data_IF_681906913799
#
_entry.id   IF_681906913799
#
_cell.length_a   1.000
_cell.length_b   1.000
_cell.length_c   1.000
_cell.angle_alpha   90.00
_cell.angle_beta   90.00
_cell.angle_gamma   90.00
#
_symmetry.space_group_name_H-M   'P 1'
#
loop_
_entity.id
_entity.type
_entity.pdbx_description
1 polymer ?
#
# COMPACT_ATOMS: atom_id res chain seq x y z
N UNK A 1 16.91 -0.28 -35.52
CA UNK A 1 16.48 -1.01 -34.99
C UNK A 1 16.04 -0.87 -33.69
N UNK A 2 14.97 -0.11 -33.69
CA UNK A 2 14.01 0.68 -32.44
C UNK A 2 13.76 -0.77 -31.32
N UNK A 3 14.38 -0.22 -30.63
CA UNK A 3 13.68 -1.53 -29.10
C UNK A 3 12.64 -1.04 -28.49
N UNK A 4 11.32 -1.70 -28.94
CA UNK A 4 9.84 -1.30 -28.33
C UNK A 4 10.08 -2.18 -26.77
N UNK A 5 10.28 -0.94 -25.96
CA UNK A 5 9.93 -0.98 -25.00
C UNK A 5 8.25 -1.90 -24.34
N UNK A 6 8.15 -2.87 -23.57
CA UNK A 6 7.13 -3.22 -23.46
C UNK A 6 6.81 -2.90 -21.64
N UNK A 7 5.69 -1.55 -21.77
CA UNK A 7 5.90 -1.47 -20.15
C UNK A 7 4.45 -2.51 -19.64
N UNK A 8 4.30 -2.68 -18.81
CA UNK A 8 3.16 -3.69 -18.57
C UNK A 8 2.80 -2.77 -16.89
N UNK A 9 1.28 -2.36 -16.60
CA UNK A 9 1.09 -1.63 -15.29
C UNK A 9 1.12 -3.13 -14.24
N UNK A 10 1.45 -2.34 -13.03
CA UNK A 10 1.60 -3.30 -12.30
C UNK A 10 0.04 -2.92 -11.78
N UNK A 11 -0.44 -4.18 -11.07
CA UNK A 11 -1.48 -4.38 -10.66
C UNK A 11 -1.77 -4.31 -8.82
N UNK A 12 -2.58 -3.44 -7.98
CA UNK A 12 -2.25 -2.91 -6.82
C UNK A 12 -3.32 -3.33 -5.94
N UNK A 13 -2.98 -4.03 -5.15
CA UNK A 13 -4.06 -4.93 -4.22
C UNK A 13 -3.91 -4.58 -3.04
N UNK A 14 -5.47 -4.32 -2.38
CA UNK A 14 -5.55 -4.25 -0.74
C UNK A 14 -6.35 -5.38 0.19
N UNK A 15 -6.25 -5.52 0.97
CA UNK A 15 -7.46 -6.21 2.12
C UNK A 15 -8.61 -6.00 2.41
N UNK A 16 -8.97 -6.19 2.00
CA UNK A 16 -10.92 -6.58 2.34
C UNK A 16 -11.13 -7.25 3.19
N UNK A 17 -11.70 -7.18 4.53
CA UNK A 17 -12.02 -8.07 5.22
C UNK A 17 -11.47 -9.89 5.24
N UNK A 18 -10.32 -9.68 5.55
CA UNK A 18 -9.82 -11.27 5.13
C UNK A 18 -8.82 -11.85 3.98
N UNK A 19 -9.21 -10.82 2.95
CA UNK A 19 -8.64 -11.13 1.61
C UNK A 19 -7.79 -10.10 0.70
N UNK A 20 -7.36 -10.54 -0.06
CA UNK A 20 -6.47 -9.53 -1.20
C UNK A 20 -7.34 -9.41 -2.34
N UNK A 21 -8.15 -8.15 -2.22
CA UNK A 21 -8.61 -7.93 -3.48
C UNK A 21 -7.92 -6.55 -4.42
N UNK A 22 -7.99 -6.52 -6.29
CA UNK A 22 -7.32 -5.46 -6.71
C UNK A 22 -8.14 -4.03 -6.48
N UNK A 23 -7.50 -3.05 -6.28
CA UNK A 23 -8.00 -1.64 -5.54
C UNK A 23 -8.94 -0.94 -6.98
N UNK A 24 -8.48 -1.25 -8.57
CA UNK A 24 -9.16 -1.45 -9.54
C UNK A 24 -10.30 -1.72 -9.30
N UNK A 25 -10.87 -2.50 -9.26
CA UNK A 25 -12.11 -2.97 -8.85
C UNK A 25 -13.11 -2.44 -7.66
N UNK A 26 -12.60 -1.46 -7.12
CA UNK A 26 -13.58 -1.08 -6.25
C UNK A 26 -14.83 -0.17 -6.35
N UNK A 27 -15.34 -0.40 -5.76
CA UNK A 27 -17.09 0.37 -6.12
C UNK A 27 -16.98 1.79 -5.63
N UNK A 28 -18.07 2.53 -5.11
CA UNK A 28 -18.23 3.77 -5.18
C UNK A 28 -18.29 3.27 -3.37
N UNK A 29 -18.84 3.03 -3.01
CA UNK A 29 -19.24 2.91 -1.53
C UNK A 29 -17.86 2.11 -0.25
N UNK A 30 -16.68 1.03 -0.93
CA UNK A 30 -15.63 0.90 -0.94
C UNK A 30 -14.48 1.65 -0.61
N UNK A 31 -14.49 2.76 -1.81
CA UNK A 31 -13.68 3.82 -1.76
C UNK A 31 -14.06 4.88 -0.44
N UNK A 32 -15.33 5.26 -0.48
CA UNK A 32 -15.54 5.79 0.59
C UNK A 32 -15.26 5.19 2.14
N UNK A 33 -15.65 4.04 2.34
CA UNK A 33 -15.34 2.91 3.47
C UNK A 33 -14.10 3.06 3.51
N UNK A 34 -12.94 2.69 2.79
CA UNK A 34 -11.31 2.82 2.97
C UNK A 34 -10.86 4.58 3.33
N UNK A 35 -11.93 5.41 2.79
CA UNK A 35 -11.20 6.87 3.24
C UNK A 35 -11.23 6.91 4.74
N UNK A 36 -12.50 6.25 5.45
CA UNK A 36 -12.73 6.03 6.78
C UNK A 36 -11.88 5.54 7.57
N UNK A 37 -11.11 4.98 6.75
CA UNK A 37 -9.89 4.01 7.83
C UNK A 37 -9.20 3.97 8.95
N UNK A 38 -9.08 4.14 9.77
CA UNK A 38 -7.63 4.65 10.61
C UNK A 38 -7.05 3.83 10.83
N UNK A 39 -5.72 4.57 10.69
CA UNK A 39 -4.70 3.48 11.01
C UNK A 39 -4.71 3.86 12.28
N UNK A 40 -3.67 2.61 12.81
CA UNK A 40 -3.25 2.59 14.40
C UNK A 40 -1.50 3.52 14.35
N UNK A 41 -1.59 4.29 14.99
CA UNK A 41 -0.21 5.27 14.70
C UNK A 41 0.71 4.29 15.87
N UNK A 42 2.16 3.05 15.97
CA UNK A 42 2.61 3.24 16.89
C UNK A 42 3.84 4.13 17.68
N UNK A 43 3.35 6.20 17.63
CA UNK A 43 3.76 6.50 17.67
C UNK A 43 4.75 6.57 19.86
N UNK A 44 3.78 6.29 19.78
CA UNK A 44 4.00 5.86 21.80
C UNK A 44 4.37 4.74 22.30
N UNK A 45 4.59 3.71 21.18
CA UNK A 45 5.01 2.06 21.65
C UNK A 45 6.48 1.66 20.91
N UNK A 46 7.86 1.83 21.65
CA UNK A 46 9.17 1.37 21.41
C UNK A 46 9.98 2.03 20.36
N UNK A 47 10.19 3.38 20.74
CA UNK A 47 11.76 3.67 20.38
C UNK A 47 12.56 1.95 19.89
N UNK A 48 12.24 1.17 19.11
CA UNK A 48 13.31 0.13 18.84
C UNK A 48 14.40 0.56 17.78
N UNK A 49 15.34 0.43 18.06
CA UNK A 49 16.70 1.21 17.52
C UNK A 49 16.90 0.61 16.36
N UNK A 50 16.34 -0.79 15.39
CA UNK A 50 16.72 -1.27 14.15
C UNK A 50 15.84 -0.87 12.95
N UNK A 51 14.59 -0.13 13.38
CA UNK A 51 13.50 0.86 11.72
C UNK A 51 14.58 2.23 11.16
N UNK A 52 15.70 2.70 12.17
CA UNK A 52 15.96 4.13 11.77
C UNK A 52 17.11 3.91 10.70
N UNK A 53 17.99 2.63 10.55
CA UNK A 53 18.66 2.37 9.45
C UNK A 53 18.55 2.19 8.04
N UNK A 54 17.09 1.70 7.65
CA UNK A 54 16.67 1.35 6.27
C UNK A 54 16.07 2.74 5.83
N UNK A 55 15.61 3.51 6.84
CA UNK A 55 15.44 4.81 6.09
C UNK A 55 16.69 6.14 5.65
N UNK A 56 17.71 5.44 6.34
CA UNK A 56 19.03 6.42 5.40
C UNK A 56 19.67 5.41 4.67
N UNK A 57 19.51 4.49 4.06
CA UNK A 57 20.32 3.55 2.80
C UNK A 57 19.34 3.75 1.80
N UNK A 58 18.19 4.54 1.41
CA UNK A 58 17.57 4.66 -0.17
C UNK A 58 17.70 5.87 0.11
#
# INVERSE_FOLDING_TARGET
MEKKSLVVPVEVYSRVVGYFRPVNQWNKGKKEEFSERKTFKAEHFLVDSCCNEYQRAV
#
